data_IF_383696188779
#
_entry.id   IF_383696188779
#
_cell.length_a   1.000
_cell.length_b   1.000
_cell.length_c   1.000
_cell.angle_alpha   90.00
_cell.angle_beta   90.00
_cell.angle_gamma   90.00
#
_symmetry.space_group_name_H-M   'P 1'
#
loop_
_entity.id
_entity.type
_entity.pdbx_description
1 polymer ?
#
# COMPACT_ATOMS: atom_id res chain seq x y z
N UNK A 1 24.10 25.94 -7.22
CA UNK A 1 24.40 24.81 -6.55
C UNK A 1 25.34 24.00 -7.34
N UNK A 2 25.86 23.19 -6.91
CA UNK A 2 26.55 22.06 -7.32
C UNK A 2 25.88 20.85 -7.61
N UNK A 3 26.70 20.33 -8.61
CA UNK A 3 25.95 18.95 -9.69
C UNK A 3 26.06 17.82 -8.45
N UNK A 4 27.14 17.98 -7.81
CA UNK A 4 26.98 16.50 -6.75
C UNK A 4 26.21 16.75 -5.59
N UNK A 5 25.42 17.90 -5.32
CA UNK A 5 24.57 18.45 -4.57
C UNK A 5 23.42 17.79 -5.11
N UNK A 6 23.19 17.50 -6.13
CA UNK A 6 21.76 17.39 -7.00
C UNK A 6 22.32 15.81 -6.65
N UNK A 7 23.35 15.52 -7.06
CA UNK A 7 23.02 13.59 -7.53
C UNK A 7 23.05 13.04 -6.18
N UNK A 8 23.56 13.52 -4.67
CA UNK A 8 23.42 13.19 -3.38
C UNK A 8 22.29 13.41 -3.19
N UNK A 9 21.24 14.86 -3.32
CA UNK A 9 19.84 14.70 -3.32
C UNK A 9 18.67 13.82 -3.76
N UNK A 10 19.25 13.33 -5.00
CA UNK A 10 18.29 12.66 -5.67
C UNK A 10 18.30 11.13 -5.45
N UNK A 11 19.49 10.50 -4.91
CA UNK A 11 20.27 9.55 -4.47
C UNK A 11 19.32 9.26 -3.21
N UNK A 12 19.08 10.22 -2.38
CA UNK A 12 18.46 10.04 -0.92
C UNK A 12 16.74 9.91 -1.51
N UNK A 13 16.42 10.65 -2.20
CA UNK A 13 14.93 10.74 -2.80
C UNK A 13 14.47 9.14 -2.92
N UNK A 14 15.53 8.67 -3.86
CA UNK A 14 15.34 7.82 -4.87
C UNK A 14 15.35 6.71 -3.77
N UNK A 15 16.50 6.36 -2.95
CA UNK A 15 16.39 5.16 -1.91
C UNK A 15 15.42 5.34 -1.09
N UNK A 16 15.00 6.88 -0.52
CA UNK A 16 13.29 6.40 0.57
C UNK A 16 12.17 6.07 -0.72
N UNK A 17 11.90 6.33 -1.66
CA UNK A 17 10.95 6.00 -2.92
C UNK A 17 11.34 4.55 -2.87
N UNK A 18 12.53 4.34 -2.77
CA UNK A 18 12.40 2.56 -2.63
C UNK A 18 12.18 1.57 -2.06
N UNK A 19 12.31 2.33 -0.49
CA UNK A 19 11.88 1.60 0.52
C UNK A 19 10.04 1.48 0.66
N UNK A 20 9.51 2.73 0.43
CA UNK A 20 8.16 2.91 0.16
C UNK A 20 7.54 2.11 -1.15
N UNK A 21 8.49 1.69 -2.39
CA UNK A 21 7.99 0.77 -2.88
C UNK A 21 7.87 -0.96 -2.69
N UNK A 22 8.88 -1.17 -1.95
CA UNK A 22 9.51 -2.55 -1.31
C UNK A 22 8.08 -3.00 -0.49
N UNK A 23 8.10 -1.92 0.83
CA UNK A 23 7.16 -1.96 1.31
C UNK A 23 5.45 -2.33 0.82
N UNK A 24 5.30 -1.59 0.07
CA UNK A 24 3.87 -1.72 -1.06
C UNK A 24 4.25 -2.93 -1.81
N UNK A 25 5.28 -3.43 -2.77
CA UNK A 25 4.88 -4.66 -2.59
C UNK A 25 5.37 -5.83 -1.71
N UNK A 26 5.39 -5.56 -0.58
CA UNK A 26 5.39 -6.34 0.56
C UNK A 26 3.56 -6.55 0.74
N UNK A 27 3.12 -5.75 1.24
CA UNK A 27 1.72 -5.69 1.86
C UNK A 27 0.89 -6.03 0.50
N UNK A 28 1.31 -5.74 -0.76
CA UNK A 28 0.53 -6.64 -1.91
C UNK A 28 0.22 -7.89 -2.25
N UNK A 29 1.55 -8.52 -1.66
CA UNK A 29 1.74 -9.91 -2.18
C UNK A 29 1.16 -10.55 -1.00
N UNK A 30 1.34 -10.01 0.46
CA UNK A 30 0.81 -10.19 1.58
C UNK A 30 -0.77 -10.48 1.43
N UNK A 31 -1.49 -9.63 0.99
CA UNK A 31 -3.06 -8.76 0.67
C UNK A 31 -3.53 -10.02 -0.61
N UNK A 32 -2.56 -10.23 -1.35
CA UNK A 32 -3.29 -10.70 -2.51
C UNK A 32 -2.96 -12.56 -1.69
N UNK A 33 -2.06 -13.25 -1.02
CA UNK A 33 -2.30 -14.13 -0.58
C UNK A 33 -3.43 -14.60 0.20
N UNK A 34 -3.56 -13.46 1.15
CA UNK A 34 -4.91 -13.68 1.77
C UNK A 34 -6.15 -13.32 1.01
N UNK A 35 -6.17 -12.64 0.07
CA UNK A 35 -7.57 -12.28 -0.81
C UNK A 35 -8.45 -13.30 -0.58
N UNK A 36 -8.30 -14.46 -0.99
CA UNK A 36 -8.90 -15.67 -1.21
C UNK A 36 -9.91 -15.94 0.57
N UNK A 37 -9.13 -15.84 1.39
CA UNK A 37 -9.70 -15.72 3.21
C UNK A 37 -10.27 -14.64 3.05
N UNK A 38 -10.10 -13.54 2.85
CA UNK A 38 -11.09 -12.57 3.21
C UNK A 38 -11.79 -11.93 2.50
N UNK A 39 -11.92 -13.09 1.03
CA UNK A 39 -13.63 -12.97 0.00
C UNK A 39 -14.25 -13.88 0.62
N UNK A 40 -13.86 -15.08 0.95
CA UNK A 40 -14.85 -16.03 1.58
C UNK A 40 -15.37 -15.35 2.92
N UNK A 41 -14.83 -14.93 3.82
CA UNK A 41 -15.81 -14.26 5.31
C UNK A 41 -15.90 -13.28 5.00
N UNK A 42 -16.11 -12.50 3.95
CA UNK A 42 -16.99 -11.32 3.13
C UNK A 42 -18.00 -12.13 2.82
N UNK A 43 -18.16 -13.32 1.60
CA UNK A 43 -19.07 -14.09 1.50
C UNK A 43 -20.01 -14.43 2.18
N UNK A 44 -19.58 -15.10 3.35
CA UNK A 44 -19.81 -16.01 4.52
C UNK A 44 -20.80 -14.67 5.45
N UNK A 45 -20.15 -13.24 5.41
CA UNK A 45 -20.97 -12.37 5.88
C UNK A 45 -22.29 -11.47 5.31
N UNK A 46 -21.75 -11.57 4.07
CA UNK A 46 -22.78 -10.49 3.00
C UNK A 46 -23.99 -10.86 2.31
N UNK A 47 -23.50 -12.74 2.22
CA UNK A 47 -24.40 -13.17 1.43
C UNK A 47 -25.84 -14.28 1.72
N UNK A 48 -26.89 -13.52 1.58
CA UNK A 48 -27.88 -14.31 2.91
C UNK A 48 -28.10 -16.02 2.46
N UNK A 49 -27.99 -17.19 3.32
CA UNK A 49 -28.33 -18.31 3.11
C UNK A 49 -28.67 -19.03 1.82
N UNK A 50 -29.46 -17.91 1.00
CA UNK A 50 -29.79 -18.73 0.19
C UNK A 50 -29.69 -18.26 -1.31
N UNK A 51 -28.73 -17.39 -1.04
CA UNK A 51 -28.12 -16.10 -2.48
C UNK A 51 -26.83 -17.41 -3.05
N UNK A 52 -26.73 -17.75 -4.62
CA UNK A 52 -26.38 -18.48 -5.13
C UNK A 52 -25.13 -17.21 -5.43
N UNK A 53 -23.96 -17.53 -5.35
CA UNK A 53 -23.22 -16.53 -5.87
C UNK A 53 -22.84 -16.53 -7.31
N UNK A 54 -23.33 -15.69 -8.23
CA UNK A 54 -22.74 -15.83 -9.57
C UNK A 54 -21.12 -16.44 -9.77
N UNK A 55 -21.02 -17.45 -10.48
CA UNK A 55 -20.31 -18.22 -10.64
C UNK A 55 -18.77 -17.23 -11.02
N UNK A 56 -18.20 -15.85 -10.66
CA UNK A 56 -17.12 -15.00 -11.44
C UNK A 56 -16.53 -16.32 -12.26
N UNK A 57 -15.90 -15.79 -13.14
CA UNK A 57 -15.08 -17.14 -14.37
C UNK A 57 -13.63 -16.47 -13.57
N UNK A 58 -12.99 -17.41 -13.81
CA UNK A 58 -11.55 -17.51 -12.72
C UNK A 58 -10.45 -15.99 -13.65
N UNK A 59 -10.74 -15.73 -14.78
CA UNK A 59 -9.94 -14.08 -14.56
C UNK A 59 -11.02 -13.08 -13.77
N UNK A 60 -12.32 -13.15 -13.31
CA UNK A 60 -12.73 -11.62 -12.92
C UNK A 60 -12.29 -12.48 -11.61
N UNK A 61 -12.45 -13.53 -10.97
CA UNK A 61 -11.82 -13.93 -9.63
C UNK A 61 -10.36 -13.47 -8.95
N UNK A 62 -9.64 -13.58 -10.10
CA UNK A 62 -8.25 -13.47 -10.18
C UNK A 62 -8.02 -11.25 -10.31
N UNK A 63 -9.16 -10.89 -11.18
CA UNK A 63 -8.93 -9.52 -10.76
C UNK A 63 -9.48 -8.56 -9.60
N UNK A 64 -10.20 -9.23 -9.46
CA UNK A 64 -10.97 -8.97 -7.79
C UNK A 64 -9.55 -9.15 -7.00
N UNK A 65 -9.08 -10.15 -6.32
CA UNK A 65 -7.73 -10.54 -5.86
C UNK A 65 -7.01 -9.54 -6.01
N UNK A 66 -6.31 -9.31 -7.70
CA UNK A 66 -5.43 -8.17 -7.60
C UNK A 66 -6.19 -6.75 -7.28
N UNK A 67 -7.33 -6.20 -7.48
CA UNK A 67 -7.53 -5.00 -6.98
C UNK A 67 -8.23 -4.95 -4.99
N UNK A 68 -8.00 -5.95 -4.76
CA UNK A 68 -8.36 -5.90 -2.89
C UNK A 68 -6.84 -5.51 -2.37
N UNK A 69 -5.52 -6.51 -3.47
CA UNK A 69 -4.18 -6.39 -3.03
C UNK A 69 -3.81 -4.94 -3.24
N UNK A 70 -4.27 -4.85 -4.59
CA UNK A 70 -3.57 -3.19 -4.85
C UNK A 70 -3.91 -2.16 -3.94
N UNK A 71 -5.66 -2.10 -3.69
CA UNK A 71 -5.97 -1.14 -2.53
C UNK A 71 -5.20 -1.42 -1.60
N UNK A 72 -5.05 -2.21 -0.51
CA UNK A 72 -4.37 -2.74 0.13
C UNK A 72 -2.78 -2.02 0.49
N UNK A 73 -2.44 -2.31 -0.77
CA UNK A 73 -0.69 -1.65 -0.98
C UNK A 73 -0.53 0.08 -1.21
N UNK A 74 -2.07 0.22 -1.75
CA UNK A 74 -1.97 1.89 -1.95
C UNK A 74 -2.30 2.19 -0.25
N UNK A 75 -3.13 1.66 0.31
CA UNK A 75 -3.39 2.39 1.41
C UNK A 75 -1.78 1.82 2.06
N UNK A 76 -1.53 0.89 2.36
CA UNK A 76 -0.16 0.80 2.77
C UNK A 76 1.24 1.92 2.79
N UNK A 77 1.08 2.58 1.13
CA UNK A 77 2.04 3.57 0.51
C UNK A 77 1.41 4.95 1.15
N UNK A 78 -0.04 5.33 1.07
CA UNK A 78 -0.39 6.64 1.50
C UNK A 78 0.35 6.27 3.50
N UNK A 79 -0.04 5.36 4.06
CA UNK A 79 -0.04 5.21 5.51
C UNK A 79 1.31 5.74 5.54
N UNK A 80 2.46 4.84 5.43
CA UNK A 80 3.97 5.41 5.78
C UNK A 80 4.50 6.52 4.65
N UNK A 81 4.17 6.60 3.31
CA UNK A 81 4.40 8.26 3.32
C UNK A 81 3.85 9.25 3.94
N UNK A 82 2.93 9.31 4.49
CA UNK A 82 1.88 10.03 5.60
C UNK A 82 3.06 10.17 6.72
N UNK A 83 3.23 9.15 7.14
CA UNK A 83 3.90 8.81 8.85
C UNK A 83 5.43 9.25 8.65
N UNK A 84 6.23 9.54 7.46
CA UNK A 84 7.41 9.76 6.92
C UNK A 84 6.79 11.57 6.86
N UNK A 85 6.13 12.13 6.18
CA UNK A 85 6.22 13.24 6.17
C UNK A 85 5.75 13.97 7.72
N UNK A 86 4.85 12.95 7.95
CA UNK A 86 4.49 13.62 9.52
C UNK A 86 6.07 14.17 10.80
N UNK A 87 6.74 13.01 10.43
CA UNK A 87 7.81 12.83 11.36
C UNK A 87 8.89 14.26 10.75
N UNK A 88 9.27 14.12 9.70
CA UNK A 88 10.45 15.17 9.01
C UNK A 88 9.59 16.85 9.71
N UNK A 89 8.48 16.93 9.54
CA UNK A 89 7.57 17.93 10.25
C UNK A 89 7.64 18.18 11.67
N UNK A 90 7.40 17.46 12.16
CA UNK A 90 7.59 17.38 13.80
C UNK A 90 9.20 17.58 13.92
N UNK A 91 9.77 16.99 13.67
CA UNK A 91 11.43 17.32 13.92
C UNK A 91 11.51 18.97 13.00
N UNK A 92 10.89 19.50 12.02
CA UNK A 92 11.40 20.62 11.45
C UNK A 92 10.81 22.27 13.09
N UNK A 93 10.14 21.55 13.46
CA UNK A 93 9.44 22.19 14.35
C UNK A 93 9.78 22.10 16.02
N UNK A 94 10.48 20.86 16.12
CA UNK A 94 11.21 20.87 17.55
C UNK A 94 12.74 21.52 17.31
N UNK A 95 13.42 21.75 15.80
CA UNK A 95 14.38 22.28 15.58
C UNK A 95 13.91 24.18 15.49
N UNK A 96 12.92 24.51 15.57
CA UNK A 96 12.26 26.04 15.36
C UNK A 96 13.03 26.15 16.69
N UNK A 97 14.17 27.38 17.35
CA UNK A 97 14.31 28.23 18.25
C UNK A 97 13.16 29.21 18.46
N UNK A 98 12.06 28.83 19.89
CA UNK A 98 11.30 29.77 20.42
C UNK A 98 11.85 30.89 20.99
#
# INVERSE_FOLDING_TARGET
MDRDAWTAAAGSVRRHAALHLLLAGALFLGAFELAPALLGELRDRLLPQDATLVYLAPAEYLLLRFRLAGYAALCGLALTAGLDAWVALRGRLAAAPG
#
